data_IF_594927244365
#
_entry.id   IF_594927244365
#
_cell.length_a   1.000
_cell.length_b   1.000
_cell.length_c   1.000
_cell.angle_alpha   90.00
_cell.angle_beta   90.00
_cell.angle_gamma   90.00
#
_symmetry.space_group_name_H-M   'P 1'
#
loop_
_entity.id
_entity.type
_entity.pdbx_description
1 polymer ?
#
# COMPACT_ATOMS: atom_id res chain seq x y z
N UNK A 1 -5.86 -15.93 8.05
CA UNK A 1 -6.04 -15.12 6.75
C UNK A 1 -5.26 -13.78 6.83
N UNK A 2 -5.21 -13.12 8.36
CA UNK A 2 -4.35 -12.24 8.26
C UNK A 2 -2.86 -11.94 8.85
N UNK A 3 -2.66 -13.06 8.82
CA UNK A 3 -0.70 -13.41 9.50
C UNK A 3 0.53 -12.29 8.88
N UNK A 4 -0.56 -12.35 7.82
CA UNK A 4 0.52 -11.09 6.82
C UNK A 4 0.20 -9.88 6.96
N UNK A 5 -1.09 -9.19 7.71
CA UNK A 5 -1.14 -8.11 7.84
C UNK A 5 -0.34 -6.91 9.04
N UNK A 6 -0.07 -5.49 8.63
CA UNK A 6 0.84 -4.86 9.57
C UNK A 6 -0.59 -4.75 10.93
N UNK A 7 0.26 -4.27 11.57
CA UNK A 7 -0.67 -3.71 12.91
C UNK A 7 -1.71 -3.15 12.28
N UNK A 8 -1.09 -1.88 11.34
CA UNK A 8 -2.34 -0.72 11.28
C UNK A 8 -3.54 -1.43 10.07
N UNK A 9 -2.57 -2.46 9.07
CA UNK A 9 -3.77 -3.07 8.48
C UNK A 9 -4.88 -4.10 9.03
N UNK A 10 -4.49 -3.96 10.18
CA UNK A 10 -5.70 -5.07 11.13
C UNK A 10 -6.42 -4.42 12.25
N UNK A 11 -5.69 -3.01 12.38
CA UNK A 11 -6.75 -2.41 12.84
C UNK A 11 -7.67 -1.50 11.93
N UNK A 12 -7.55 -1.38 10.35
CA UNK A 12 -8.19 -0.73 9.77
C UNK A 12 -9.44 -1.92 9.58
N UNK A 13 -9.05 -3.36 9.54
CA UNK A 13 -10.70 -4.29 9.70
C UNK A 13 -11.40 -4.36 10.79
N UNK A 14 -10.82 -3.62 12.18
CA UNK A 14 -11.80 -3.58 13.27
C UNK A 14 -12.10 -2.11 12.86
N UNK A 15 -11.72 -1.31 12.50
CA UNK A 15 -12.62 -0.03 12.38
C UNK A 15 -13.89 -0.32 11.44
N UNK A 16 -13.05 -0.80 10.45
CA UNK A 16 -14.26 -1.45 9.48
C UNK A 16 -15.60 -1.59 10.10
N UNK A 17 -15.19 -3.09 10.79
CA UNK A 17 -16.67 -3.23 11.93
C UNK A 17 -17.16 -2.48 12.95
N UNK A 18 -16.43 -1.44 13.52
CA UNK A 18 -17.17 -0.41 14.08
C UNK A 18 -18.05 0.32 13.47
N UNK A 19 -17.35 0.67 12.35
CA UNK A 19 -18.34 1.76 11.02
C UNK A 19 -19.16 1.11 10.90
N UNK A 20 -19.37 -0.51 10.82
CA UNK A 20 -20.63 -1.59 10.24
C UNK A 20 -21.31 -1.38 11.72
N UNK A 21 -21.14 -1.35 12.72
CA UNK A 21 -22.22 -1.18 13.93
C UNK A 21 -22.84 0.52 13.86
N UNK A 22 -21.50 1.13 14.07
CA UNK A 22 -22.17 2.29 13.85
C UNK A 22 -23.39 3.01 13.19
N UNK A 23 -23.26 2.08 11.89
CA UNK A 23 -24.52 2.41 10.87
C UNK A 23 -25.26 1.02 10.60
N UNK A 24 -25.51 0.48 11.99
CA UNK A 24 -26.17 -0.57 12.08
C UNK A 24 -26.64 -1.63 11.20
N UNK A 25 -25.39 -1.99 10.20
CA UNK A 25 -25.01 -2.62 9.02
C UNK A 25 -25.09 -3.70 10.08
N UNK A 26 -25.08 -4.79 9.02
CA UNK A 26 -25.33 -6.24 9.73
C UNK A 26 -24.51 -7.45 8.71
N UNK A 27 -23.95 -6.31 7.83
CA UNK A 27 -23.08 -7.03 7.17
C UNK A 27 -21.03 -5.92 7.16
N UNK A 28 -19.88 -6.64 7.12
CA UNK A 28 -18.69 -5.84 6.48
C UNK A 28 -18.75 -5.40 5.02
N UNK A 29 -19.02 -4.28 4.34
CA UNK A 29 -18.85 -4.29 2.97
C UNK A 29 -17.30 -3.15 2.55
N UNK A 30 -17.50 -2.88 1.21
CA UNK A 30 -16.13 -2.03 0.40
C UNK A 30 -16.46 -0.71 1.17
N UNK A 31 -17.21 -0.13 1.55
CA UNK A 31 -17.77 1.28 1.97
C UNK A 31 -17.41 1.12 3.70
N UNK A 32 -17.36 0.17 4.47
CA UNK A 32 -16.88 0.08 5.65
C UNK A 32 -14.96 -0.34 5.77
N UNK A 33 -14.70 -0.71 5.29
CA UNK A 33 -13.62 -1.09 4.61
C UNK A 33 -12.60 0.13 4.54
N UNK A 34 -13.86 1.37 3.39
CA UNK A 34 -13.15 2.68 3.06
C UNK A 34 -13.05 3.49 4.06
N UNK A 35 -14.07 3.19 5.28
CA UNK A 35 -14.47 4.19 6.29
C UNK A 35 -13.17 3.95 7.27
N UNK A 36 -12.90 2.63 7.57
CA UNK A 36 -12.06 1.83 8.45
C UNK A 36 -10.87 2.18 7.92
N UNK A 37 -10.19 2.42 6.64
CA UNK A 37 -8.94 3.21 6.32
C UNK A 37 -8.61 4.87 6.53
N UNK A 38 -9.84 5.39 6.32
CA UNK A 38 -9.42 7.14 7.03
C UNK A 38 -9.35 7.20 8.47
N UNK A 39 -10.26 6.30 8.97
CA UNK A 39 -10.32 6.39 10.78
C UNK A 39 -8.70 5.72 10.80
N UNK A 40 -8.11 5.07 10.00
CA UNK A 40 -6.77 4.70 10.86
C UNK A 40 -5.84 6.00 10.57
N UNK A 41 -6.25 6.90 9.71
CA UNK A 41 -5.58 8.23 10.28
C UNK A 41 -3.80 8.35 10.06
N UNK A 42 -3.27 7.36 10.24
CA UNK A 42 -1.92 7.09 10.01
C UNK A 42 -1.14 6.87 8.99
N UNK A 43 -1.88 5.76 8.15
CA UNK A 43 -0.73 5.17 7.32
C UNK A 43 -1.20 5.46 5.72
N UNK A 44 -0.72 5.15 5.46
CA UNK A 44 0.11 5.51 3.46
C UNK A 44 -1.73 5.63 2.57
N UNK A 45 -2.58 5.08 3.24
CA UNK A 45 -3.84 4.57 2.61
C UNK A 45 -4.60 5.76 3.34
N UNK A 46 -4.98 6.30 4.37
CA UNK A 46 -5.70 7.41 4.79
C UNK A 46 -5.21 8.70 4.72
N UNK A 47 -3.80 8.72 4.38
CA UNK A 47 -3.16 10.20 4.00
C UNK A 47 -3.12 10.34 2.68
N UNK A 48 -3.27 9.15 1.96
CA UNK A 48 -3.81 9.66 0.38
C UNK A 48 -5.15 9.56 -0.02
N UNK A 49 -6.31 9.14 0.94
CA UNK A 49 -7.32 9.49 1.01
C UNK A 49 -7.57 11.13 1.20
N UNK A 50 -6.55 11.78 2.55
CA UNK A 50 -7.12 13.04 2.71
C UNK A 50 -6.14 14.22 1.79
N UNK A 51 -5.45 14.10 1.05
CA UNK A 51 -4.74 14.62 0.31
C UNK A 51 -5.50 14.77 -0.81
N UNK A 52 -6.69 13.99 -1.46
CA UNK A 52 -7.90 14.41 -2.28
C UNK A 52 -8.90 14.93 -1.47
N UNK A 53 -8.50 15.47 -0.30
CA UNK A 53 -9.72 16.20 0.25
C UNK A 53 -10.60 15.32 0.82
N UNK A 54 -11.09 13.48 1.02
CA UNK A 54 -11.79 12.73 1.21
C UNK A 54 -11.60 12.42 2.34
N UNK A 55 -12.47 12.84 3.65
CA UNK A 55 -12.79 12.70 4.86
C UNK A 55 -13.65 12.00 5.41
N UNK A 56 -13.10 11.44 6.39
CA UNK A 56 -14.24 10.33 7.68
C UNK A 56 -15.76 11.01 7.52
N UNK A 57 -16.34 11.92 7.52
CA UNK A 57 -17.33 12.79 8.14
C UNK A 57 -18.30 12.84 6.38
N UNK A 58 -17.38 13.05 5.28
CA UNK A 58 -17.97 13.22 4.27
C UNK A 58 -18.34 11.52 3.44
N UNK A 59 -17.53 10.76 3.87
CA UNK A 59 -17.86 9.58 3.51
C UNK A 59 -18.98 8.92 4.62
N UNK A 60 -18.73 9.04 5.21
CA UNK A 60 -19.92 8.59 6.13
C UNK A 60 -21.04 9.41 5.95
N UNK A 61 -21.46 10.71 5.52
CA UNK A 61 -22.90 11.07 4.97
C UNK A 61 -23.24 10.54 3.33
N UNK A 62 -22.25 10.06 2.91
CA UNK A 62 -22.37 9.69 1.25
C UNK A 62 -22.81 7.82 1.43
N UNK A 63 -22.25 7.01 2.30
CA UNK A 63 -22.51 6.17 2.68
C UNK A 63 -24.30 6.02 3.19
N UNK A 64 -24.64 6.81 3.67
CA UNK A 64 -26.02 7.08 4.47
C UNK A 64 -26.79 7.67 3.48
N UNK A 65 -26.72 8.10 2.79
CA UNK A 65 -27.40 8.54 1.27
C UNK A 65 -27.39 7.32 0.57
N UNK A 66 -26.30 6.69 0.43
CA UNK A 66 -26.43 5.67 -0.59
C UNK A 66 -26.86 3.91 0.32
N UNK A 67 -27.11 3.63 1.42
CA UNK A 67 -27.16 2.07 1.97
C UNK A 67 -28.44 2.87 2.71
N UNK A 68 -28.43 4.19 4.03
CA UNK A 68 -29.52 4.24 4.64
C UNK A 68 -28.41 3.78 6.04
N UNK A 69 -29.17 4.11 6.84
CA UNK A 69 -29.07 3.57 8.75
C UNK A 69 -29.69 2.15 8.58
N UNK A 70 -29.39 1.37 9.00
CA UNK A 70 -29.48 0.16 9.56
C UNK A 70 -30.90 -0.05 10.80
N UNK A 71 -31.99 -0.73 10.93
CA UNK A 71 -33.04 -0.51 12.12
C UNK A 71 -32.48 -1.08 13.39
N UNK A 72 -31.29 -1.66 13.36
CA UNK A 72 -31.09 -2.16 15.04
C UNK A 72 -29.70 -2.62 14.56
N UNK A 73 -28.73 -2.16 15.81
CA UNK A 73 -27.24 -2.61 16.18
C UNK A 73 -27.28 -4.16 15.74
N UNK A 74 -26.45 -4.83 15.00
CA UNK A 74 -26.42 -6.04 14.99
C UNK A 74 -25.39 -6.71 16.37
N UNK A 75 -25.65 -7.62 16.98
CA UNK A 75 -24.90 -8.25 17.65
C UNK A 75 -24.45 -9.26 17.23
N UNK A 76 -23.24 -10.08 18.08
CA UNK A 76 -22.14 -10.76 17.84
C UNK A 76 -21.49 -10.73 16.55
N UNK A 77 -21.07 -11.53 15.67
CA UNK A 77 -19.88 -11.47 14.86
C UNK A 77 -21.10 -11.49 13.69
N UNK A 78 -20.15 -10.18 12.88
CA UNK A 78 -20.65 -9.16 11.63
C UNK A 78 -19.62 -9.92 10.26
N UNK A 79 -20.17 -11.00 9.09
CA UNK A 79 -19.46 -11.39 8.40
C UNK A 79 -19.25 -10.26 7.08
N UNK A 80 -18.42 -10.78 6.41
CA UNK A 80 -18.13 -9.90 5.18
C UNK A 80 -18.70 -10.27 4.20
N UNK A 81 -18.81 -9.13 3.52
CA UNK A 81 -19.65 -9.39 1.89
C UNK A 81 -18.39 -10.09 0.93
N UNK A 82 -18.82 -11.02 -0.11
CA UNK A 82 -18.47 -11.49 -0.67
C UNK A 82 -17.26 -10.28 -1.48
N UNK A 83 -17.71 -9.28 -1.71
CA UNK A 83 -17.10 -7.98 -2.59
C UNK A 83 -15.80 -8.05 -1.37
N UNK A 84 -16.52 -7.31 -0.04
CA UNK A 84 -15.32 -6.95 0.78
C UNK A 84 -14.63 -8.20 0.68
N UNK A 85 -14.37 -9.52 0.98
CA UNK A 85 -13.32 -10.59 0.92
C UNK A 85 -12.41 -10.41 -0.04
N UNK A 86 -13.26 -10.07 -1.47
CA UNK A 86 -12.73 -9.94 -2.53
C UNK A 86 -11.29 -8.94 -2.32
N UNK A 87 -11.99 -7.54 -1.96
CA UNK A 87 -10.69 -6.77 -1.61
C UNK A 87 -9.76 -6.88 -0.44
N UNK A 88 -9.98 -8.10 0.59
CA UNK A 88 -8.43 -8.82 1.62
C UNK A 88 -8.05 -9.25 0.04
N UNK A 89 -8.45 -10.39 -0.52
CA UNK A 89 -7.83 -10.93 -1.38
C UNK A 89 -7.05 -10.41 -2.30
N UNK A 90 -7.29 -8.82 -3.12
CA UNK A 90 -6.87 -8.18 -4.18
C UNK A 90 -5.51 -7.25 -3.50
N UNK A 91 -5.85 -7.06 -2.12
CA UNK A 91 -4.89 -6.00 -1.25
C UNK A 91 -3.63 -6.79 -0.92
N UNK A 92 -3.56 -8.62 -1.17
CA UNK A 92 -2.33 -9.56 -1.35
C UNK A 92 -1.54 -9.40 -2.34
N UNK A 93 -2.59 -9.65 -3.64
CA UNK A 93 -2.20 -9.32 -5.07
C UNK A 93 -0.99 -7.94 -5.29
N UNK A 94 -2.11 -6.82 -5.17
CA UNK A 94 -1.04 -5.61 -4.79
C UNK A 94 0.40 -5.44 -4.35
N UNK A 95 0.16 -6.09 -2.59
CA UNK A 95 1.49 -6.04 -2.09
C UNK A 95 2.60 -6.92 -2.85
N UNK A 96 1.80 -8.25 -3.27
CA UNK A 96 2.95 -8.97 -4.17
C UNK A 96 3.72 -8.42 -5.70
N UNK A 97 2.60 -7.14 -6.06
CA UNK A 97 3.17 -6.76 -7.39
C UNK A 97 3.85 -5.73 -6.81
N UNK A 98 3.62 -5.35 -6.16
CA UNK A 98 4.84 -4.07 -5.31
C UNK A 98 6.36 -4.37 -4.52
N UNK A 99 6.45 -5.82 -4.81
CA UNK A 99 7.46 -6.95 -4.09
C UNK A 99 7.34 -6.67 -2.66
N UNK A 100 6.18 -6.12 -1.89
CA UNK A 100 5.82 -6.42 -0.65
C UNK A 100 5.61 -7.61 -0.15
N UNK A 101 6.45 -7.87 1.30
CA UNK A 101 6.26 -9.31 1.89
C UNK A 101 5.12 -9.31 2.78
N UNK A 102 4.28 -8.43 3.02
CA UNK A 102 3.10 -7.61 3.76
C UNK A 102 2.32 -6.70 3.26
N UNK A 103 0.88 -7.05 4.31
CA UNK A 103 0.30 -6.02 3.68
C UNK A 103 -0.45 -4.59 4.66
N UNK A 104 0.18 -3.76 3.77
CA UNK A 104 -0.78 -2.18 4.98
C UNK A 104 -1.45 -1.96 4.06
N UNK A 105 -1.63 -0.88 4.40
CA UNK A 105 -2.80 0.38 4.76
C UNK A 105 -3.15 0.14 2.78
N UNK A 106 -2.41 0.69 2.34
CA UNK A 106 -1.60 1.07 0.88
C UNK A 106 -2.17 0.36 0.23
N UNK A 107 -2.29 -1.34 0.40
CA UNK A 107 -2.43 -2.55 -0.19
C UNK A 107 -3.59 -2.54 -0.07
N UNK A 108 -4.76 -2.44 1.30
CA UNK A 108 -5.50 -2.32 1.24
C UNK A 108 -6.47 -1.59 0.32
N UNK A 109 -6.09 -0.55 0.06
CA UNK A 109 -6.85 0.92 -0.30
C UNK A 109 -6.16 0.50 -2.34
N UNK A 110 -5.37 0.17 -2.41
CA UNK A 110 -5.34 -0.51 -3.84
C UNK A 110 -6.55 -1.56 -4.63
N UNK A 111 -6.53 -2.69 -3.36
CA UNK A 111 -7.31 -3.80 -3.61
C UNK A 111 -9.13 -3.27 -3.84
N UNK A 112 -8.94 -1.99 -3.06
CA UNK A 112 -10.72 -1.72 -2.90
C UNK A 112 -10.77 -1.20 -4.49
N UNK A 113 -9.98 -0.13 -4.94
CA UNK A 113 -10.15 0.58 -6.05
C UNK A 113 -10.02 -0.44 -7.25
N UNK A 114 -9.19 -1.82 -7.30
CA UNK A 114 -9.47 -2.43 -7.95
C UNK A 114 -10.37 -3.59 -7.86
N UNK A 115 -11.06 -3.79 -7.14
CA UNK A 115 -12.42 -3.94 -7.01
C UNK A 115 -13.60 -3.69 -8.28
N UNK A 116 -13.37 -2.55 -8.26
CA UNK A 116 -13.91 -1.55 -8.56
C UNK A 116 -15.16 -0.92 -8.81
N UNK A 117 -16.14 -2.06 -8.49
CA UNK A 117 -17.59 -2.51 -8.26
C UNK A 117 -18.38 -1.87 -7.39
N UNK A 118 -17.70 -2.03 -6.06
CA UNK A 118 -18.18 -1.78 -4.74
C UNK A 118 -18.90 -0.57 -4.62
N UNK A 119 -19.03 -0.24 -3.36
CA UNK A 119 -19.96 0.95 -2.83
C UNK A 119 -18.85 1.90 -2.64
N UNK A 120 -17.84 1.53 -2.12
CA UNK A 120 -16.58 2.32 -1.81
C UNK A 120 -16.12 3.27 -2.86
N UNK A 121 -16.15 2.85 -4.06
CA UNK A 121 -15.89 2.98 -5.47
C UNK A 121 -16.71 3.96 -5.69
N UNK A 122 -18.28 3.81 -5.78
CA UNK A 122 -19.32 4.63 -6.13
C UNK A 122 -19.20 6.20 -4.89
N UNK A 123 -18.52 5.70 -3.41
CA UNK A 123 -18.74 7.21 -3.30
C UNK A 123 -17.52 8.06 -2.90
N UNK A 124 -16.28 7.31 -3.31
CA UNK A 124 -15.42 8.35 -3.97
C UNK A 124 -15.56 8.82 -5.33
N UNK A 125 -16.07 8.52 -5.86
CA UNK A 125 -16.33 9.22 -6.90
C UNK A 125 -17.71 10.52 -6.85
N UNK A 126 -18.48 9.92 -6.06
CA UNK A 126 -19.29 11.12 -5.41
C UNK A 126 -18.74 12.28 -5.00
N UNK A 127 -17.38 12.03 -4.25
CA UNK A 127 -16.64 13.01 -3.09
C UNK A 127 -15.69 13.64 -4.62
N UNK A 128 -15.95 12.95 -5.96
CA UNK A 128 -14.91 13.48 -6.84
C UNK A 128 -13.16 13.24 -7.06
N UNK A 129 -13.21 11.84 -5.82
CA UNK A 129 -12.23 11.31 -6.01
C UNK A 129 -11.60 9.90 -6.61
N UNK A 130 -11.33 10.31 -8.23
CA UNK A 130 -11.24 9.19 -9.46
C UNK A 130 -10.04 8.29 -8.75
N UNK A 131 -10.81 6.44 -8.79
CA UNK A 131 -10.14 5.68 -8.25
C UNK A 131 -8.92 5.65 -9.48
N UNK A 132 -8.31 6.30 -10.42
CA UNK A 132 -7.16 6.46 -10.87
C UNK A 132 -6.37 7.40 -10.17
N UNK A 133 -7.00 8.71 -9.55
CA UNK A 133 -6.09 9.49 -9.00
C UNK A 133 -5.41 9.13 -8.09
N UNK A 134 -6.82 8.22 -6.82
CA UNK A 134 -6.58 7.63 -5.69
C UNK A 134 -5.08 6.60 -5.75
N UNK A 135 -5.03 6.35 -6.64
CA UNK A 135 -4.35 5.20 -7.23
C UNK A 135 -2.79 5.88 -7.41
N UNK A 136 -3.01 6.45 -8.34
CA UNK A 136 -1.69 7.33 -8.32
C UNK A 136 -1.28 7.98 -6.77
N UNK A 137 -2.01 9.07 -5.99
CA UNK A 137 -1.52 9.59 -4.96
C UNK A 137 -0.98 8.27 -3.71
N UNK A 138 -1.05 7.57 -3.93
CA UNK A 138 -0.58 5.80 -3.08
C UNK A 138 0.81 5.99 -3.69
N UNK A 139 0.83 5.92 -4.99
CA UNK A 139 2.18 5.32 -5.78
C UNK A 139 3.19 6.48 -5.09
N UNK A 140 2.74 7.54 -5.37
CA UNK A 140 3.85 8.90 -5.42
C UNK A 140 4.21 9.11 -3.92
N UNK A 141 3.20 8.51 -2.98
CA UNK A 141 3.49 8.48 -1.39
C UNK A 141 4.63 7.02 -1.54
N UNK A 142 4.24 5.91 -1.98
CA UNK A 142 4.97 4.86 -1.68
C UNK A 142 6.48 5.34 -2.72
N UNK A 143 6.40 5.67 -3.64
CA UNK A 143 7.82 6.29 -4.53
C UNK A 143 8.45 7.22 -3.62
N UNK A 144 7.64 8.00 -3.16
CA UNK A 144 8.55 9.29 -2.00
C UNK A 144 9.25 8.71 -0.59
N UNK A 145 8.53 7.15 -0.14
CA UNK A 145 9.19 6.87 0.64
C UNK A 145 9.99 5.67 0.97
N UNK A 146 10.25 5.43 -0.36
CA UNK A 146 11.69 4.70 -0.76
C UNK A 146 12.76 5.38 -0.88
N UNK A 147 12.62 6.66 -0.59
CA UNK A 147 13.84 7.27 -0.08
C UNK A 147 13.91 7.59 1.11
N UNK A 148 13.24 7.08 2.44
CA UNK A 148 13.73 6.88 3.73
C UNK A 148 12.70 5.64 4.45
N UNK A 149 13.64 4.83 4.25
CA UNK A 149 13.71 3.37 4.97
C UNK A 149 14.51 3.90 6.35
N UNK A 150 14.30 3.61 7.39
CA UNK A 150 14.87 3.42 8.59
C UNK A 150 15.80 2.37 8.35
N UNK A 151 16.61 2.08 7.69
CA UNK A 151 17.51 1.66 7.90
C UNK A 151 18.64 1.89 9.33
N UNK A 152 18.83 1.20 9.80
CA UNK A 152 19.74 1.26 11.14
C UNK A 152 21.39 1.05 10.27
N UNK A 153 22.17 1.88 11.29
CA UNK A 153 23.33 2.77 11.12
C UNK A 153 23.73 3.11 10.35
N UNK A 154 24.04 4.48 10.87
CA UNK A 154 24.96 5.80 10.00
C UNK A 154 26.62 5.59 9.66
N UNK A 155 26.59 6.03 8.11
CA UNK A 155 27.69 6.30 8.22
C UNK A 155 27.74 7.35 6.92
N UNK A 156 28.14 8.67 6.78
CA UNK A 156 27.86 9.95 6.20
C UNK A 156 29.07 9.03 5.27
N UNK A 157 28.68 9.38 3.54
CA UNK A 157 29.26 9.72 2.35
C UNK A 157 28.61 10.40 1.11
N UNK A 158 28.95 11.41 0.71
CA UNK A 158 29.10 12.21 -0.45
C UNK A 158 28.88 11.40 -1.68
N UNK A 159 28.25 12.15 -2.56
CA UNK A 159 28.36 12.52 -4.11
C UNK A 159 27.88 11.27 -5.24
N UNK A 160 26.70 10.95 -5.90
CA UNK A 160 26.34 10.34 -6.47
C UNK A 160 26.42 11.79 -7.84
N UNK A 161 26.92 11.18 -8.82
CA UNK A 161 26.86 11.61 -10.18
C UNK A 161 25.39 10.82 -11.06
N UNK A 162 24.65 11.73 -11.39
CA UNK A 162 23.44 10.96 -12.32
C UNK A 162 23.34 10.33 -13.26
N UNK A 163 23.12 9.29 -13.20
CA UNK A 163 22.98 7.78 -13.70
C UNK A 163 21.23 8.38 -15.19
N UNK A 164 21.21 7.99 -15.86
CA UNK A 164 20.11 8.32 -16.76
C UNK A 164 19.19 7.66 -16.61
N UNK A 165 17.83 7.71 -16.46
CA UNK A 165 16.76 6.96 -16.17
C UNK A 165 15.77 5.82 -17.05
N UNK A 166 16.80 5.87 -18.19
CA UNK A 166 16.90 4.96 -18.92
C UNK A 166 17.52 3.77 -18.55
N UNK A 167 18.73 3.48 -17.84
CA UNK A 167 19.16 2.75 -17.41
C UNK A 167 18.47 1.86 -16.40
N UNK A 168 17.96 2.35 -15.25
CA UNK A 168 17.37 2.29 -14.49
C UNK A 168 16.00 1.24 -14.66
N UNK A 169 15.08 1.50 -16.27
CA UNK A 169 14.22 1.04 -15.99
C UNK A 169 14.41 -0.45 -16.76
N UNK A 170 15.82 -0.99 -17.03
CA UNK A 170 16.28 -1.77 -17.88
C UNK A 170 17.72 -2.64 -17.99
N UNK A 171 18.44 -1.95 -16.82
CA UNK A 171 19.74 -2.21 -16.11
C UNK A 171 19.64 -2.57 -14.68
N UNK A 172 20.19 -3.11 -14.16
CA UNK A 172 20.49 -3.39 -12.43
C UNK A 172 22.00 -3.34 -12.12
N UNK A 173 21.92 -1.78 -10.96
CA UNK A 173 23.71 -1.38 -11.05
C UNK A 173 23.97 -2.04 -9.75
N UNK A 174 24.98 -2.87 -10.29
CA UNK A 174 25.88 -4.19 -9.56
C UNK A 174 26.67 -3.25 -7.97
N UNK A 175 27.21 -1.97 -8.91
CA UNK A 175 27.93 -1.07 -7.64
C UNK A 175 26.91 -0.76 -6.57
N UNK A 176 25.54 0.13 -6.84
CA UNK A 176 24.83 0.24 -5.64
C UNK A 176 24.32 -0.55 -5.10
N UNK A 177 24.28 -2.17 -5.40
CA UNK A 177 24.07 -3.14 -4.65
C UNK A 177 25.15 -3.94 -3.79
N UNK A 178 26.46 -3.61 -4.28
CA UNK A 178 27.38 -4.22 -3.59
C UNK A 178 27.85 -2.90 -2.08
N UNK A 179 27.36 -2.07 -2.39
CA UNK A 179 27.58 -0.54 -1.33
C UNK A 179 26.65 -0.94 -0.41
N UNK A 180 25.17 -1.46 -1.05
CA UNK A 180 24.24 -1.64 0.30
C UNK A 180 24.32 -2.51 0.89
N UNK A 181 25.55 -3.64 0.85
CA UNK A 181 25.60 -5.00 1.20
C UNK A 181 24.77 -5.69 0.82
N UNK A 182 24.04 -6.12 -0.72
CA UNK A 182 22.64 -6.94 -0.94
C UNK A 182 23.55 -7.83 -2.08
N UNK A 183 24.75 -8.04 -2.03
CA UNK A 183 25.58 -9.16 -2.88
C UNK A 183 26.66 -9.80 -2.00
N UNK A 184 25.91 -11.43 -1.87
CA UNK A 184 26.85 -12.83 -1.62
C UNK A 184 28.28 -12.59 -2.27
N UNK A 185 29.17 -12.89 -1.31
CA UNK A 185 30.88 -13.07 -1.42
C UNK A 185 30.22 -14.40 -2.67
N UNK A 186 31.63 -13.84 -3.49
CA UNK A 186 31.96 -15.28 -4.44
C UNK A 186 32.68 -15.65 -4.35
N UNK A 187 32.71 -16.97 -3.71
CA UNK A 187 34.08 -17.83 -2.98
C UNK A 187 34.86 -18.54 -4.20
N UNK A 188 36.04 -18.49 -3.88
CA UNK A 188 36.81 -19.29 -5.26
C UNK A 188 36.90 -18.99 -6.69
N UNK A 189 36.65 -17.33 -7.09
CA UNK A 189 36.73 -16.93 -8.17
C UNK A 189 38.31 -15.82 -8.11
N UNK A 190 38.93 -15.88 -7.27
CA UNK A 190 39.98 -14.92 -7.12
C UNK A 190 40.49 -14.28 -8.31
N UNK A 191 41.32 -15.30 -8.63
CA UNK A 191 41.75 -15.01 -10.25
C UNK A 191 41.03 -15.21 -11.69
N UNK A 192 40.06 -15.31 -11.41
CA UNK A 192 39.43 -14.67 -12.28
C UNK A 192 38.71 -13.28 -12.31
N UNK A 193 38.47 -12.99 -10.79
CA UNK A 193 38.28 -11.54 -10.94
C UNK A 193 39.30 -10.13 -10.74
N UNK A 194 40.49 -10.77 -10.80
CA UNK A 194 42.26 -10.24 -10.89
C UNK A 194 41.95 -10.49 -12.37
N UNK A 195 41.74 -11.34 -13.35
CA UNK A 195 42.38 -11.25 -14.57
C UNK A 195 41.34 -10.42 -15.28
N UNK A 196 39.95 -10.36 -14.97
CA UNK A 196 38.93 -9.40 -15.84
C UNK A 196 39.39 -7.63 -15.04
N UNK A 197 39.90 -7.43 -13.89
CA UNK A 197 40.51 -6.34 -13.49
C UNK A 197 41.69 -5.96 -14.64
N UNK A 198 42.82 -7.03 -14.34
CA UNK A 198 44.06 -6.52 -15.51
C UNK A 198 43.41 -6.43 -16.58
N UNK A 199 42.43 -7.23 -17.19
CA UNK A 199 41.96 -6.53 -19.01
C UNK A 199 41.29 -5.30 -18.59
N UNK A 200 40.37 -4.85 -17.81
CA UNK A 200 39.46 -3.88 -17.79
C UNK A 200 40.37 -2.24 -17.41
N UNK A 201 41.30 -2.60 -16.91
CA UNK A 201 42.67 -1.49 -16.58
C UNK A 201 43.71 -1.03 -17.06
N UNK A 202 43.98 -1.81 -18.55
CA UNK A 202 44.44 -1.85 -19.90
C UNK A 202 44.01 -0.60 -20.77
N UNK A 203 43.43 0.67 -19.98
CA UNK A 203 43.57 1.96 -20.68
C UNK A 203 43.95 2.98 -19.59
#
# INVERSE_FOLDING_TARGET
>A
MFERFTDRARRVVVLAQDEARLLNHNYIGTEHILLGLIHENEGVGAKALEALGVTLDAVREQVRDIIGEGNQTPSGHIPFTPRAKKVLELSLREALQLGHNYIGTEHILLGLLREGEGTAVKVLSRLKAEPSAVRQEVIERLSGYQGKEPANAGGPSEGQPSGSLVLDQFGRNLTQAARDGKLDPVIGREGEAERVMQVLSRR
#
